data_IF_225147834970
#
_entry.id   IF_225147834970
#
_cell.length_a   1.000
_cell.length_b   1.000
_cell.length_c   1.000
_cell.angle_alpha   90.00
_cell.angle_beta   90.00
_cell.angle_gamma   90.00
#
_symmetry.space_group_name_H-M   'P 1'
#
loop_
_entity.id
_entity.type
_entity.pdbx_description
1 polymer ?
#
# COMPACT_ATOMS: atom_id res chain seq x y z
N UNK A 1 7.37 16.94 4.55
CA UNK A 1 7.06 18.75 4.20
C UNK A 1 7.27 19.34 3.18
N UNK A 2 6.80 20.18 3.28
CA UNK A 2 6.29 21.09 1.83
C UNK A 2 6.32 22.29 2.38
N UNK A 3 6.41 22.97 1.13
CA UNK A 3 6.39 24.97 1.27
C UNK A 3 4.76 24.54 1.07
N UNK A 4 3.85 25.42 1.56
CA UNK A 4 2.60 25.77 1.34
C UNK A 4 2.56 26.73 0.03
N UNK A 5 3.49 27.80 -0.16
CA UNK A 5 3.59 29.17 -1.28
C UNK A 5 3.66 28.02 -2.21
N UNK A 6 4.93 27.28 -2.42
CA UNK A 6 5.82 27.05 -3.31
C UNK A 6 5.29 25.26 -3.59
N UNK A 7 4.82 24.71 -2.95
CA UNK A 7 4.77 23.29 -3.79
C UNK A 7 5.90 22.67 -3.23
N UNK A 8 6.90 23.02 -2.69
CA UNK A 8 8.60 22.56 -3.14
C UNK A 8 8.20 21.81 -2.03
N UNK A 9 9.36 20.78 -2.06
CA UNK A 9 9.55 19.61 -1.12
C UNK A 9 10.88 20.11 -0.41
N UNK A 10 10.82 20.69 1.31
CA UNK A 10 11.33 21.10 2.13
C UNK A 10 11.84 19.98 3.04
N UNK A 11 11.57 18.78 3.00
CA UNK A 11 12.08 17.69 3.94
C UNK A 11 10.93 16.17 3.99
N UNK A 12 12.22 15.05 3.97
CA UNK A 12 11.30 13.53 4.16
C UNK A 12 11.78 13.82 5.92
N UNK A 13 10.70 12.96 6.59
CA UNK A 13 10.52 12.29 8.09
C UNK A 13 10.54 11.12 7.93
N UNK A 14 10.62 10.84 9.59
CA UNK A 14 9.89 9.44 9.38
C UNK A 14 11.25 8.19 9.07
N UNK A 15 12.39 8.85 9.44
CA UNK A 15 13.36 7.72 8.86
C UNK A 15 13.65 6.65 9.72
N UNK A 16 13.02 6.53 10.40
CA UNK A 16 13.55 5.04 11.89
C UNK A 16 13.82 3.94 11.64
N UNK A 17 12.95 3.52 9.86
CA UNK A 17 12.96 2.44 9.32
C UNK A 17 14.18 2.35 7.81
N UNK A 18 14.50 3.46 8.05
CA UNK A 18 15.23 3.75 6.78
C UNK A 18 17.01 2.48 6.72
N UNK A 19 16.83 1.50 5.65
CA UNK A 19 17.70 0.63 5.54
C UNK A 19 18.33 0.46 4.17
N UNK A 20 19.45 0.20 3.76
CA UNK A 20 19.75 -0.37 2.41
C UNK A 20 19.17 -1.67 2.04
N UNK A 21 18.35 -1.74 0.62
CA UNK A 21 18.04 -3.04 0.34
C UNK A 21 17.03 -2.77 -1.09
N UNK A 22 16.12 -3.89 -1.40
CA UNK A 22 16.03 -3.45 -2.69
C UNK A 22 14.81 -2.40 -3.07
N UNK A 23 15.32 -1.07 -3.93
CA UNK A 23 14.25 -0.03 -3.99
C UNK A 23 12.63 -0.45 -4.21
N UNK A 24 12.53 -1.51 -5.09
CA UNK A 24 11.57 -1.92 -4.77
C UNK A 24 10.83 -2.02 -3.77
N UNK A 25 11.04 -2.08 -2.74
CA UNK A 25 10.39 -2.41 -1.36
C UNK A 25 9.90 -1.34 -0.92
N UNK A 26 10.41 0.23 -0.91
CA UNK A 26 9.20 1.51 -0.80
C UNK A 26 8.22 1.46 -1.86
N UNK A 27 8.83 1.00 -2.73
CA UNK A 27 7.49 1.21 -3.79
C UNK A 27 5.71 0.43 -3.55
N UNK A 28 6.81 -0.65 -2.96
CA UNK A 28 6.10 -1.68 -3.08
C UNK A 28 5.19 -1.98 -1.21
N UNK A 29 5.90 -0.72 -0.63
CA UNK A 29 5.20 -0.17 0.60
C UNK A 29 4.00 0.60 0.70
N UNK A 30 4.52 1.99 -0.53
CA UNK A 30 3.96 2.93 -1.08
C UNK A 30 2.24 2.25 -1.67
N UNK A 31 2.52 0.95 -2.14
CA UNK A 31 1.28 0.57 -3.03
C UNK A 31 0.37 -0.60 -2.24
N UNK A 32 1.28 -0.76 -0.85
CA UNK A 32 -0.03 -1.39 -0.21
C UNK A 32 -1.05 -0.16 0.07
N UNK A 33 -2.63 -1.18 -0.17
CA UNK A 33 -3.68 -0.43 0.22
C UNK A 33 -4.32 -0.20 1.06
N UNK A 34 -3.49 -0.32 2.47
CA UNK A 34 -3.55 0.81 3.83
C UNK A 34 -2.93 2.54 3.47
N UNK A 35 -2.53 2.49 2.06
CA UNK A 35 -1.85 3.77 2.20
C UNK A 35 -2.64 4.51 0.83
N UNK A 36 -3.41 3.76 0.31
CA UNK A 36 -4.41 4.44 -0.76
C UNK A 36 -4.99 4.98 -0.46
N UNK A 37 -5.76 5.52 1.12
CA UNK A 37 -6.87 5.75 1.72
C UNK A 37 -8.08 6.02 1.00
N UNK A 38 -8.65 4.47 0.73
CA UNK A 38 -9.48 4.29 0.43
C UNK A 38 -9.96 4.63 -1.13
N UNK A 39 -8.60 5.00 -2.02
CA UNK A 39 -8.77 4.76 -3.35
C UNK A 39 -8.19 4.02 -4.23
N UNK A 40 -8.22 2.74 -4.09
CA UNK A 40 -7.86 1.04 -4.35
C UNK A 40 -7.48 1.53 -6.34
N UNK A 41 -8.21 2.38 -6.45
CA UNK A 41 -7.87 2.28 -8.15
C UNK A 41 -7.00 3.59 -8.57
N UNK A 42 -6.36 3.78 -7.38
CA UNK A 42 -5.18 5.00 -7.42
C UNK A 42 -4.16 4.01 -6.22
N UNK A 43 -3.15 3.16 -7.48
CA UNK A 43 -2.30 2.10 -6.21
C UNK A 43 -1.11 2.63 -6.20
N UNK A 44 -0.88 4.27 -6.43
CA UNK A 44 0.58 4.75 -5.85
C UNK A 44 -0.27 5.71 -4.38
N UNK A 45 0.03 5.88 -3.58
CA UNK A 45 -0.35 5.93 -2.18
C UNK A 45 -1.98 6.69 -2.09
N UNK A 46 -2.59 5.91 -3.22
CA UNK A 46 -4.20 6.63 -3.38
C UNK A 46 -4.13 7.81 -4.04
N UNK A 47 -3.19 8.20 -4.89
CA UNK A 47 -2.96 9.84 -5.51
C UNK A 47 -2.96 9.79 -7.07
N UNK A 48 -1.84 8.44 -7.31
CA UNK A 48 -1.45 8.84 -8.42
C UNK A 48 -1.23 7.34 -9.41
N UNK A 49 -1.55 7.00 -10.30
CA UNK A 49 -1.10 5.61 -11.09
C UNK A 49 0.28 5.75 -11.47
N UNK A 50 0.96 3.76 -11.57
CA UNK A 50 2.11 3.77 -12.07
C UNK A 50 2.53 4.24 -13.33
N UNK A 51 2.27 4.45 -14.35
CA UNK A 51 2.12 5.39 -15.18
C UNK A 51 2.93 6.58 -15.05
N UNK A 52 2.68 7.44 -14.12
CA UNK A 52 3.25 8.60 -13.71
C UNK A 52 4.27 8.46 -13.27
N UNK A 53 4.13 7.65 -11.87
CA UNK A 53 5.46 7.49 -11.11
C UNK A 53 6.52 6.70 -11.76
N UNK A 54 6.21 5.98 -12.84
CA UNK A 54 7.50 5.16 -13.91
C UNK A 54 7.89 6.34 -14.36
N UNK A 55 7.64 7.43 -14.85
CA UNK A 55 7.75 8.29 -16.00
C UNK A 55 8.80 9.30 -14.89
N UNK A 56 8.52 10.00 -13.88
CA UNK A 56 9.23 10.79 -13.13
C UNK A 56 9.99 9.72 -12.15
N UNK A 57 10.23 8.71 -11.80
CA UNK A 57 11.18 7.42 -11.31
C UNK A 57 11.71 7.49 -12.37
N UNK A 58 11.70 7.42 -13.51
CA UNK A 58 13.20 7.42 -14.67
C UNK A 58 13.59 8.32 -15.05
N UNK A 59 12.99 9.68 -15.11
CA UNK A 59 13.53 10.74 -15.46
C UNK A 59 14.54 11.12 -14.19
N UNK A 60 14.35 10.65 -13.03
CA UNK A 60 15.50 10.81 -12.06
C UNK A 60 16.27 9.63 -12.12
N UNK A 61 16.30 9.12 -12.97
CA UNK A 61 17.49 7.90 -13.08
C UNK A 61 17.60 6.33 -12.79
N UNK A 62 15.94 6.48 -12.38
CA UNK A 62 15.94 4.78 -11.71
C UNK A 62 14.76 4.08 -12.41
N UNK A 63 14.74 2.74 -12.42
CA UNK A 63 13.82 1.78 -12.95
C UNK A 63 12.54 0.95 -11.97
N UNK A 64 11.66 0.97 -12.67
CA UNK A 64 10.64 -0.06 -12.00
C UNK A 64 10.67 -1.30 -12.44
N UNK A 65 10.54 -2.28 -11.46
CA UNK A 65 10.52 -3.39 -11.96
C UNK A 65 9.17 -4.05 -11.27
N UNK A 66 7.99 -3.89 -12.01
CA UNK A 66 6.50 -4.55 -11.83
C UNK A 66 6.17 -5.80 -10.96
N UNK A 67 7.50 -6.75 -11.39
CA UNK A 67 7.03 -8.53 -10.67
C UNK A 67 7.91 -8.15 -9.21
N UNK A 68 8.88 -7.24 -9.18
CA UNK A 68 9.60 -6.99 -7.75
C UNK A 68 8.75 -5.99 -7.00
N UNK A 69 8.25 -5.09 -7.65
CA UNK A 69 7.11 -4.39 -6.42
C UNK A 69 6.16 -5.08 -6.33
N UNK A 70 5.66 -6.03 -6.78
CA UNK A 70 4.17 -6.88 -6.74
C UNK A 70 4.86 -7.65 -5.78
N UNK A 71 5.85 -8.88 -6.05
CA UNK A 71 6.29 -9.15 -4.57
C UNK A 71 6.24 -8.36 -3.45
N UNK A 72 7.26 -6.97 -2.98
CA UNK A 72 7.22 -6.33 -1.89
C UNK A 72 5.93 -5.97 -1.72
N UNK A 73 5.19 -5.12 -2.55
CA UNK A 73 3.62 -5.65 -2.01
C UNK A 73 3.05 -6.53 -1.30
N UNK A 74 3.00 -7.30 -1.60
CA UNK A 74 2.39 -8.53 -0.88
C UNK A 74 3.07 -8.68 0.70
N UNK A 75 4.57 -8.61 0.31
CA UNK A 75 5.03 -8.96 1.74
C UNK A 75 4.78 -7.34 2.92
N UNK A 76 4.58 -6.30 2.01
CA UNK A 76 4.00 -5.24 2.78
C UNK A 76 2.60 -5.38 3.09
N UNK A 77 1.87 -6.26 2.53
CA UNK A 77 0.73 -6.20 3.33
C UNK A 77 0.30 -7.32 4.46
N UNK A 78 1.59 -8.27 3.97
CA UNK A 78 1.28 -9.39 5.03
C UNK A 78 2.09 -8.73 6.32
N UNK A 79 3.39 -7.42 6.18
CA UNK A 79 3.76 -7.17 7.43
C UNK A 79 2.58 -6.09 8.32
N UNK A 80 1.89 -5.44 7.20
CA UNK A 80 1.23 -4.48 8.07
C UNK A 80 0.07 -5.35 8.82
N UNK A 81 -0.62 -6.34 8.24
CA UNK A 81 -1.29 -7.48 9.08
C UNK A 81 -1.09 -7.58 10.49
N UNK A 82 0.39 -8.55 10.36
CA UNK A 82 1.52 -8.47 11.66
C UNK A 82 1.40 -7.59 12.38
N UNK A 83 1.60 -6.08 12.19
CA UNK A 83 1.93 -5.04 12.70
C UNK A 83 0.18 -4.57 13.70
N UNK A 84 -0.71 -4.85 12.91
CA UNK A 84 -2.39 -4.44 13.15
C UNK A 84 -2.59 -5.79 14.64
N UNK A 85 -2.34 -7.17 14.16
CA UNK A 85 -2.61 -7.80 15.02
C UNK A 85 -1.74 -8.04 16.58
N UNK A 86 -0.46 -7.25 15.78
CA UNK A 86 0.49 -6.84 17.29
C UNK A 86 -0.15 -6.05 18.28
N UNK A 87 -0.48 -4.74 17.56
CA UNK A 87 -1.27 -3.44 18.55
C UNK A 87 -2.63 -4.42 19.04
N UNK A 88 -3.73 -5.20 18.29
CA UNK A 88 -4.51 -5.63 18.91
C UNK A 88 -4.30 -6.59 20.21
N UNK A 89 -3.03 -7.36 20.26
CA UNK A 89 -3.02 -7.75 21.33
C UNK A 89 -2.39 -7.06 22.43
N UNK A 90 -1.31 -6.39 22.35
CA UNK A 90 -1.59 -5.66 23.31
C UNK A 90 -2.37 -4.50 24.00
N UNK A 91 -3.58 -3.99 23.19
CA UNK A 91 -4.88 -3.63 23.62
C UNK A 91 -5.48 -4.69 24.86
N UNK A 92 -5.24 -5.83 23.46
CA UNK A 92 -6.58 -6.69 24.52
C UNK A 92 -5.60 -7.69 25.85
N UNK A 93 -4.88 -7.40 26.49
CA UNK A 93 -3.60 -8.13 27.13
C UNK A 93 -3.41 -6.72 28.26
N UNK A 94 -3.91 -5.40 27.50
CA UNK A 94 -4.12 -4.26 28.46
C UNK A 94 -2.26 -3.61 28.96
N UNK A 95 -1.40 -3.94 28.26
CA UNK A 95 0.07 -3.50 28.26
C UNK A 95 0.05 -2.56 27.24
N UNK A 96 -0.47 -2.38 26.32
CA UNK A 96 -0.94 -0.52 25.76
C UNK A 96 -2.41 -0.71 25.52
N UNK A 97 -3.16 -0.24 26.43
CA UNK A 97 -4.66 0.56 26.31
C UNK A 97 -5.19 1.43 25.83
N UNK A 98 -4.42 2.03 24.55
CA UNK A 98 -4.34 3.01 23.65
C UNK A 98 -5.53 2.97 22.72
N UNK A 99 -6.78 3.45 23.17
CA UNK A 99 -7.81 3.60 21.60
C UNK A 99 -6.84 3.51 20.18
N UNK A 100 -5.97 4.00 19.88
CA UNK A 100 -5.19 4.10 18.92
C UNK A 100 -4.82 2.70 17.90
N UNK A 101 -4.52 1.84 18.95
CA UNK A 101 -4.10 0.24 19.36
C UNK A 101 -5.37 -0.43 18.60
N UNK A 102 -6.43 -0.13 19.45
CA UNK A 102 -7.97 -0.35 19.05
C UNK A 102 -8.57 -0.54 17.67
N UNK A 103 -8.25 0.93 17.42
CA UNK A 103 -8.55 1.37 16.32
C UNK A 103 -7.29 0.73 14.82
N UNK A 104 -6.48 0.51 14.89
CA UNK A 104 -5.34 -0.63 13.68
C UNK A 104 -5.38 -1.79 13.90
N UNK A 105 -5.53 -2.21 15.11
CA UNK A 105 -6.04 -3.65 14.99
C UNK A 105 -6.83 -3.70 14.18
N UNK A 106 -7.97 -3.66 14.26
CA UNK A 106 -9.28 -3.61 13.25
C UNK A 106 -8.90 -3.55 11.65
N UNK A 107 -7.60 -3.40 11.50
CA UNK A 107 -7.57 -3.29 9.85
C UNK A 107 -6.87 -4.52 9.41
N UNK A 108 -6.44 -5.56 10.36
CA UNK A 108 -6.44 -6.90 10.11
C UNK A 108 -6.88 -7.63 9.11
N UNK A 109 -8.16 -7.48 9.03
CA UNK A 109 -9.05 -7.95 8.30
C UNK A 109 -8.94 -7.73 6.88
N UNK A 110 -8.85 -6.09 6.88
CA UNK A 110 -8.46 -5.42 5.42
C UNK A 110 -7.29 -6.23 5.18
N UNK A 111 -6.38 -6.01 5.52
CA UNK A 111 -4.91 -6.74 4.83
C UNK A 111 -5.10 -8.81 4.46
N UNK A 112 -5.94 -9.06 5.11
CA UNK A 112 -5.92 -10.26 4.95
C UNK A 112 -6.96 -10.51 3.61
N UNK A 113 -7.81 -9.51 3.17
CA UNK A 113 -8.67 -9.62 2.40
C UNK A 113 -7.71 -8.98 0.90
N UNK A 114 -6.68 -8.27 1.09
CA UNK A 114 -5.95 -7.74 0.47
C UNK A 114 -4.52 -8.20 -0.02
N UNK A 115 -4.52 -9.31 0.73
CA UNK A 115 -3.41 -10.36 0.72
C UNK A 115 -4.12 -11.63 -0.40
N UNK A 116 -5.43 -11.99 -0.28
CA UNK A 116 -6.19 -12.89 -0.94
C UNK A 116 -6.45 -12.32 -1.99
N UNK A 117 -6.34 -10.94 -2.46
CA UNK A 117 -6.65 -10.13 -3.52
C UNK A 117 -5.08 -10.27 -4.65
N UNK A 118 -4.31 -10.35 -4.34
CA UNK A 118 -2.73 -10.35 -4.22
C UNK A 118 -2.41 -11.63 -5.15
N UNK A 119 -2.97 -12.37 -4.05
CA UNK A 119 -1.97 -13.94 -4.49
C UNK A 119 -2.84 -14.51 -5.56
N UNK A 120 -4.02 -14.78 -5.48
CA UNK A 120 -5.00 -15.27 -5.99
C UNK A 120 -5.19 -14.75 -7.31
N UNK A 121 -5.41 -15.51 -8.83
CA UNK A 121 -5.91 -15.04 -9.63
C UNK A 121 -6.92 -14.45 -9.85
N UNK A 122 -6.94 -13.28 -9.90
CA UNK A 122 -8.25 -12.67 -10.92
C UNK A 122 -9.24 -13.84 -11.44
N UNK A 123 -10.24 -13.90 -11.05
CA UNK A 123 -11.03 -14.66 -11.70
C UNK A 123 -11.26 -13.98 -12.48
N UNK A 124 -11.77 -13.68 -14.14
CA UNK A 124 -11.93 -13.05 -14.99
C UNK A 124 -13.74 -12.75 -15.36
N UNK A 125 -14.24 -11.72 -14.42
CA UNK A 125 -15.77 -11.62 -14.73
C UNK A 125 -16.07 -11.34 -16.37
N UNK A 126 -16.60 -12.47 -16.38
CA UNK A 126 -17.05 -12.07 -18.22
C UNK A 126 -17.93 -11.55 -18.20
N UNK A 127 -17.12 -10.58 -19.02
CA UNK A 127 -18.45 -9.23 -19.86
C UNK A 127 -19.52 -9.87 -19.95
N UNK A 128 -20.65 -9.46 -19.32
CA UNK A 128 -22.41 -9.74 -19.90
C UNK A 128 -22.33 -9.36 -21.31
N UNK A 129 -22.77 -10.53 -22.23
CA UNK A 129 -23.19 -11.02 -23.40
C UNK A 129 -24.19 -9.71 -23.34
N UNK A 130 -24.52 -8.77 -23.60
CA UNK A 130 -26.09 -7.97 -24.01
C UNK A 130 -26.36 -8.44 -25.84
N UNK A 131 -27.64 -9.19 -25.63
CA UNK A 131 -28.12 -9.67 -26.68
C UNK A 131 -28.56 -8.87 -27.35
N UNK A 132 -28.85 -8.47 -28.51
CA UNK A 132 -29.78 -7.69 -28.77
C UNK A 132 -30.82 -7.33 -29.02
N UNK A 133 -32.26 -7.16 -28.76
CA UNK A 133 -33.43 -6.97 -28.44
C UNK A 133 -33.85 -7.27 -30.26
N UNK A 134 -34.14 -7.98 -30.95
CA UNK A 134 -34.94 -8.18 -32.22
C UNK A 134 -36.43 -7.55 -31.97
#
# INVERSE_FOLDING_TARGET
>A
MVDLASDDLLGVLDWELAHCGDPMADLGWLAVVSWCFGQPQRPVGGFGHWAELSAGYAEAGGQIDPARVHWWQVLGTLRWGVICESMGQAWLDGSEPQMEKAAIARRASETEIDLLQLLLPRRAVATPTVQPHA
#
